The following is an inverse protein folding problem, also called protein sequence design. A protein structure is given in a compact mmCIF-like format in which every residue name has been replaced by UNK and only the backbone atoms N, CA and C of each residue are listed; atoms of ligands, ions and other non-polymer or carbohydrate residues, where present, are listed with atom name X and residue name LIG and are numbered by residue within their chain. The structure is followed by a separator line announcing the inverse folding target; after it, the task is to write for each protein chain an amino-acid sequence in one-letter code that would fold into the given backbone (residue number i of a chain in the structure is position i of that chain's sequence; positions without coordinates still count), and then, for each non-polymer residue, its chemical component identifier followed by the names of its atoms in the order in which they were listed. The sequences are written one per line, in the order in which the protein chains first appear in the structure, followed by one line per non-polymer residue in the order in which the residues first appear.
data_IF_958339405350
#
_entry.id   IF_958339405350
#
_cell.length_a   1.000
_cell.length_b   1.000
_cell.length_c   1.000
_cell.angle_alpha   90.00
_cell.angle_beta   90.00
_cell.angle_gamma   90.00
#
_symmetry.space_group_name_H-M   'P 1'
#
loop_
_entity.id
_entity.type
_entity.pdbx_description
1 polymer ?
#
# COMPACT_ATOMS: atom_id res chain seq x y z
N UNK A 1 -23.50 7.05 4.81
CA UNK A 1 -23.37 5.89 3.86
C UNK A 1 -21.58 6.73 3.32
N UNK A 2 -21.49 7.80 2.24
CA UNK A 2 -20.65 8.74 1.73
C UNK A 2 -19.13 8.67 2.49
N UNK A 3 -19.43 8.73 3.68
CA UNK A 3 -18.28 8.89 4.40
C UNK A 3 -17.21 7.82 4.99
N UNK A 4 -17.96 6.62 4.95
CA UNK A 4 -16.53 5.61 4.99
C UNK A 4 -16.37 5.02 3.38
N UNK A 5 -16.85 5.74 2.41
CA UNK A 5 -16.37 5.44 0.73
C UNK A 5 -14.73 6.56 1.43
N UNK A 6 -15.19 7.81 1.49
CA UNK A 6 -14.29 8.94 1.46
C UNK A 6 -12.89 8.52 2.46
N UNK A 7 -13.09 8.06 3.96
CA UNK A 7 -12.15 7.36 4.57
C UNK A 7 -11.08 6.15 4.24
N UNK A 8 -11.47 5.30 3.32
CA UNK A 8 -11.46 3.81 2.70
C UNK A 8 -10.53 4.45 1.69
N UNK A 9 -10.48 5.70 1.05
CA UNK A 9 -10.19 5.99 -0.12
C UNK A 9 -8.94 7.07 -0.43
N UNK A 10 -8.91 7.87 1.51
CA UNK A 10 -7.67 8.02 1.69
C UNK A 10 -6.73 7.29 2.09
N UNK A 11 -7.43 6.21 3.12
CA UNK A 11 -6.48 4.86 3.34
C UNK A 11 -5.55 4.68 2.22
N UNK A 12 -6.37 4.31 1.07
CA UNK A 12 -5.52 3.64 -0.34
C UNK A 12 -4.75 4.58 -1.15
N UNK A 13 -4.92 5.83 -1.00
CA UNK A 13 -4.10 6.95 -1.51
C UNK A 13 -2.68 7.08 -0.90
N UNK A 14 -2.91 7.19 0.52
CA UNK A 14 -1.50 7.03 1.13
C UNK A 14 -0.85 5.65 1.32
N UNK A 15 -1.78 4.50 1.05
CA UNK A 15 -1.14 3.17 0.88
C UNK A 15 -0.28 3.23 -0.48
N UNK A 16 -1.21 3.47 -1.20
CA UNK A 16 -0.51 3.62 -3.04
C UNK A 16 1.02 4.39 -2.56
N UNK A 17 0.72 5.85 -2.61
CA UNK A 17 1.77 6.60 -2.78
C UNK A 17 2.97 5.94 -1.82
N UNK A 18 2.90 5.70 -0.56
CA UNK A 18 3.93 4.69 -0.26
C UNK A 18 4.72 3.95 -0.43
N UNK A 19 3.71 2.82 -1.58
CA UNK A 19 4.13 1.74 -2.09
C UNK A 19 4.77 1.98 -3.34
N UNK A 20 4.77 3.18 -3.79
CA UNK A 20 5.27 3.69 -5.16
C UNK A 20 6.44 4.10 -4.67
N UNK A 21 6.30 4.98 -3.33
CA UNK A 21 7.73 5.79 -3.10
C UNK A 21 8.31 4.66 -2.60
N UNK A 22 8.24 3.88 -2.13
CA UNK A 22 8.89 2.59 -1.01
C UNK A 22 9.84 1.88 -2.59
N UNK A 23 8.98 1.40 -3.59
CA UNK A 23 9.05 0.56 -4.54
C UNK A 23 10.87 1.68 -5.50
N UNK A 24 10.45 2.77 -5.87
CA UNK A 24 11.52 3.40 -6.51
C UNK A 24 12.32 3.45 -5.79
N UNK A 25 12.28 3.99 -4.36
CA UNK A 25 13.44 4.13 -3.95
C UNK A 25 14.28 3.39 -3.64
N UNK A 26 13.50 1.90 -3.16
CA UNK A 26 14.33 0.75 -2.71
C UNK A 26 14.57 -0.08 -3.56
N UNK A 27 13.82 -0.57 -4.51
CA UNK A 27 13.95 -1.65 -5.72
C UNK A 27 14.56 -0.95 -7.08
N UNK A 28 14.36 0.75 -6.96
CA UNK A 28 14.27 0.81 -8.36
C UNK A 28 13.22 0.57 -9.27
N UNK A 29 12.38 -0.96 -9.69
CA UNK A 29 12.06 -1.59 -10.32
C UNK A 29 10.48 -1.15 -10.78
N UNK A 30 10.19 -1.45 -11.98
CA UNK A 30 8.60 -1.23 -12.31
C UNK A 30 7.76 -2.18 -11.78
N UNK A 31 6.65 -1.83 -11.67
CA UNK A 31 5.58 -2.85 -10.74
C UNK A 31 5.70 -4.05 -11.62
N UNK A 32 5.88 -4.10 -12.56
CA UNK A 32 5.71 -5.56 -13.54
C UNK A 32 6.83 -6.22 -13.13
N UNK A 33 8.15 -5.43 -13.36
CA UNK A 33 9.39 -6.10 -12.69
C UNK A 33 9.52 -6.72 -11.27
N UNK A 34 8.86 -5.89 -10.21
CA UNK A 34 8.94 -6.46 -8.79
C UNK A 34 7.68 -7.69 -8.69
N UNK A 35 6.71 -7.24 -9.69
CA UNK A 35 5.42 -8.20 -9.69
C UNK A 35 6.05 -9.83 -10.26
N UNK A 36 6.60 -9.56 -11.11
CA UNK A 36 7.60 -11.22 -11.42
C UNK A 36 8.55 -11.68 -10.48
N UNK A 37 9.19 -11.00 -10.01
CA UNK A 37 10.54 -11.10 -9.25
C UNK A 37 9.79 -11.97 -7.42
N UNK A 38 8.70 -11.44 -7.45
CA UNK A 38 8.30 -11.58 -5.80
C UNK A 38 6.68 -12.01 -5.73
N UNK A 39 6.24 -12.72 -6.97
CA UNK A 39 5.46 -13.29 -7.62
C UNK A 39 3.77 -12.74 -6.96
N UNK A 40 4.10 -11.30 -6.95
CA UNK A 40 2.98 -10.12 -6.66
C UNK A 40 2.20 -10.00 -8.46
N UNK A 41 1.03 -10.38 -8.16
CA UNK A 41 0.16 -9.80 -9.56
C UNK A 41 0.56 -8.38 -9.74
N UNK A 42 1.45 -7.67 -10.75
CA UNK A 42 1.82 -6.59 -11.12
C UNK A 42 0.25 -5.78 -11.64
N UNK A 43 -0.40 -6.17 -12.24
CA UNK A 43 -1.84 -5.61 -12.35
C UNK A 43 -2.05 -4.92 -11.82
N UNK A 44 -2.73 -5.62 -9.98
CA UNK A 44 -2.98 -5.34 -8.75
C UNK A 44 -1.36 -4.31 -8.19
N UNK A 45 -0.60 -4.88 -8.46
CA UNK A 45 0.10 -3.79 -7.84
C UNK A 45 -0.06 -2.44 -8.19
N UNK A 46 -0.11 -2.19 -9.80
CA UNK A 46 -0.52 -1.06 -10.20
C UNK A 46 -1.87 -0.15 -9.86
N UNK A 47 -2.72 -0.80 -9.61
CA UNK A 47 -4.00 -0.86 -9.50
C UNK A 47 -3.71 0.21 -7.98
N UNK A 48 -2.94 -0.97 -6.81
CA UNK A 48 -2.75 -0.32 -5.65
C UNK A 48 -2.17 0.69 -5.68
N UNK A 49 -1.21 0.67 -5.71
CA UNK A 49 -0.83 2.40 -6.36
C UNK A 49 -0.99 3.20 -7.35
N UNK A 50 -2.18 3.21 -7.80
CA UNK A 50 -3.54 4.25 -7.94
C UNK A 50 -4.18 4.48 -7.24
N UNK A 51 -4.63 3.47 -6.26
CA UNK A 51 -5.79 3.57 -4.94
C UNK A 51 -7.56 3.02 -5.55
N UNK A 52 -6.40 2.57 -7.05
CA UNK A 52 -8.06 1.72 -7.74
C UNK A 52 -8.71 0.76 -7.14
N UNK A 53 -7.80 0.03 -6.36
CA UNK A 53 -8.49 -1.54 -5.48
C UNK A 53 -8.04 -1.33 -3.82
N UNK A 54 -8.73 -2.18 -3.09
CA UNK A 54 -8.41 -2.33 -1.97
C UNK A 54 -6.83 -3.55 -1.35
N UNK A 55 -5.95 -3.26 -1.03
CA UNK A 55 -4.77 -3.62 -0.81
C UNK A 55 -5.34 -5.05 0.51
N UNK A 56 -5.55 -6.11 -0.01
CA UNK A 56 -5.80 -7.58 1.44
C UNK A 56 -4.36 -7.62 1.62
N UNK A 57 -4.85 -7.80 3.00
CA UNK A 57 -3.42 -8.25 3.94
C UNK A 57 -2.26 -9.08 2.94
N UNK A 58 -2.40 -10.55 2.93
CA UNK A 58 -1.27 -11.14 1.95
C UNK A 58 -0.80 -10.27 0.93
N UNK A 59 -1.11 -9.60 0.11
CA UNK A 59 -0.68 -8.42 -1.09
C UNK A 59 0.08 -7.44 -0.31
N UNK A 60 -0.23 -6.39 1.09
CA UNK A 60 0.28 -5.60 1.60
C UNK A 60 1.65 -6.42 2.03
N UNK A 61 1.73 -7.61 2.68
CA UNK A 61 2.66 -8.74 3.59
C UNK A 61 3.74 -8.68 2.51
N UNK A 62 3.34 -9.51 1.22
CA UNK A 62 4.09 -9.45 -0.10
C UNK A 62 4.69 -8.50 -0.67
N UNK A 63 4.12 -7.12 -1.04
CA UNK A 63 4.61 -6.16 -0.96
C UNK A 63 5.83 -5.56 -0.05
N UNK A 64 5.74 -5.93 1.32
CA UNK A 64 6.63 -5.48 1.94
C UNK A 64 7.97 -6.44 2.12
N UNK A 65 8.15 -7.53 2.10
CA UNK A 65 8.85 -8.32 1.86
C UNK A 65 9.47 -8.13 0.69
N UNK A 66 9.13 -8.02 -0.83
CA UNK A 66 9.41 -7.39 -2.28
C UNK A 66 10.36 -6.00 -1.76
N UNK A 67 9.93 -5.33 -0.56
CA UNK A 67 10.72 -3.62 -0.40
C UNK A 67 11.83 -4.13 0.33
N UNK A 68 12.14 -5.32 1.01
CA UNK A 68 12.91 -5.59 1.73
C UNK A 68 12.78 -5.18 3.45
N UNK A 69 11.67 -4.86 3.95
CA UNK A 69 11.28 -4.53 5.11
C UNK A 69 10.03 -5.62 5.82
N UNK A 70 10.09 -5.06 6.84
CA UNK A 70 9.42 -5.91 7.96
C UNK A 70 7.57 -5.32 7.74
N UNK A 71 7.07 -6.50 8.00
CA UNK A 71 5.30 -5.91 7.49
C UNK A 71 5.29 -4.68 8.46
N UNK A 72 5.54 -5.39 9.80
CA UNK A 72 5.46 -4.38 11.22
C UNK A 72 5.77 -2.35 10.98
N UNK A 73 6.98 -2.50 9.84
CA UNK A 73 7.36 -1.25 9.95
C UNK A 73 7.03 -0.42 8.89
N UNK A 74 6.31 -1.77 7.54
CA UNK A 74 5.72 -1.11 6.94
C UNK A 74 4.40 -0.61 7.57
N UNK A 75 3.55 -1.02 8.08
CA UNK A 75 2.22 -0.86 8.44
C UNK A 75 2.39 0.18 9.69
N UNK A 76 3.63 0.76 10.81
CA UNK A 76 3.36 2.07 11.15
C UNK A 76 4.60 3.32 9.69
N UNK A 77 4.61 3.18 8.62
CA UNK A 77 4.99 3.98 7.88
C UNK A 77 3.65 4.61 7.08
N UNK A 78 2.58 3.10 6.93
CA UNK A 78 1.06 3.99 6.84
C UNK A 78 0.35 4.57 7.69
N UNK A 79 0.44 3.89 9.09
CA UNK A 79 -0.24 4.98 10.26
C UNK A 79 0.30 6.80 10.37
N UNK A 80 1.49 6.59 10.39
CA UNK A 80 2.45 7.83 10.95
C UNK A 80 2.39 8.60 9.81
N UNK A 81 1.68 8.20 8.51
CA UNK A 81 1.20 9.45 6.94
C UNK A 81 -0.14 9.55 7.41
N UNK A 82 -0.79 8.73 7.57
CA UNK A 82 -2.15 9.11 8.02
C UNK A 82 -2.43 9.79 9.39
N UNK A 83 -1.75 10.09 10.42
CA UNK A 83 -1.68 10.41 11.11
C UNK A 83 -2.81 9.76 12.59
N UNK A 84 -1.67 10.30 13.83
CA UNK A 84 -2.68 9.27 15.18
C UNK A 84 -4.07 9.41 15.40
N UNK A 85 -4.63 10.20 14.26
CA UNK A 85 -6.31 10.44 14.89
C UNK A 85 -7.29 9.69 13.86
N UNK A 86 -6.32 9.26 12.73
CA UNK A 86 -7.11 8.27 12.11
C UNK A 86 -8.00 6.93 12.06
N UNK A 87 -9.14 7.31 12.17
CA UNK A 87 -9.98 5.81 12.10
C UNK A 87 -10.94 5.91 11.11
N UNK A 88 -10.91 4.44 10.47
CA UNK A 88 -11.49 4.04 9.47
C UNK A 88 -13.08 3.74 9.62
N UNK A 89 -13.72 3.61 11.34
CA UNK A 89 -14.59 3.20 11.35
C UNK A 89 -15.14 4.78 12.51
N UNK A 90 -16.41 5.01 12.77
CA UNK A 90 -16.52 6.27 13.38
C UNK A 90 -17.50 5.79 14.73
N UNK A 91 -17.03 6.14 15.46
CA UNK A 91 -17.31 5.64 16.82
C UNK A 91 -18.74 6.53 16.76
#
# INVERSE_FOLDING_TARGET
MQYKDEKTLQLRKSLGEIVRALRKERTKLSCTRLGNEYGINSKNLNKIENALIDCKLITAWKISEALGMKFSEFAKIIEDNLGEDFKLIDE
#
